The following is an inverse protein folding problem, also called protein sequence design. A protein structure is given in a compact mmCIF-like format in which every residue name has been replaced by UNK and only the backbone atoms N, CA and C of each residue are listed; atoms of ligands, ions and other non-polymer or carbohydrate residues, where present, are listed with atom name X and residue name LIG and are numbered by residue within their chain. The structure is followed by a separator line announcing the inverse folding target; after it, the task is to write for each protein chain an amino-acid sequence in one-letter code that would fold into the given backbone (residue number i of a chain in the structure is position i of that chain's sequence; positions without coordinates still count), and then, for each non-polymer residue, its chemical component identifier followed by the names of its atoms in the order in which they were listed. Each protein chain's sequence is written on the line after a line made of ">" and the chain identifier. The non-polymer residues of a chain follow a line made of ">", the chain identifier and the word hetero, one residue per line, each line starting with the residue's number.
data_IF_393320726471
#
_entry.id   IF_393320726471
#
_cell.length_a   1.000
_cell.length_b   1.000
_cell.length_c   1.000
_cell.angle_alpha   90.00
_cell.angle_beta   90.00
_cell.angle_gamma   90.00
#
_symmetry.space_group_name_H-M   'P 1'
#
loop_
_entity.id
_entity.type
_entity.pdbx_description
1 polymer ?
#
# COMPACT_ATOMS: atom_id res chain seq x y z
N UNK A 1 6.65 -23.22 29.04
CA UNK A 1 8.15 -22.76 29.69
C UNK A 1 8.21 -21.55 28.52
N UNK A 2 8.73 -20.38 29.53
CA UNK A 2 9.18 -19.22 28.77
C UNK A 2 10.72 -19.26 28.20
N UNK A 3 10.73 -19.63 26.96
CA UNK A 3 12.33 -19.46 26.25
C UNK A 3 12.81 -18.25 25.97
N UNK A 4 13.97 -18.35 25.25
CA UNK A 4 14.64 -17.16 24.41
C UNK A 4 15.31 -17.26 23.30
N UNK A 5 14.33 -16.99 22.03
CA UNK A 5 14.98 -17.15 20.82
C UNK A 5 15.45 -15.68 20.33
N UNK A 6 16.84 -15.81 19.22
CA UNK A 6 17.66 -15.17 18.96
C UNK A 6 18.32 -15.54 17.44
N UNK A 7 18.00 -14.37 16.64
CA UNK A 7 18.35 -14.35 14.70
C UNK A 7 18.28 -13.52 14.62
N UNK A 8 19.15 -13.51 13.06
CA UNK A 8 19.85 -12.19 12.62
C UNK A 8 18.39 -11.95 11.74
N UNK A 9 18.59 -10.72 10.79
CA UNK A 9 17.57 -10.61 9.69
C UNK A 9 18.93 -10.99 8.72
N UNK A 10 19.12 -11.97 7.82
CA UNK A 10 19.79 -12.53 7.05
C UNK A 10 19.67 -12.46 6.08
N UNK A 11 20.68 -12.08 4.66
CA UNK A 11 20.01 -12.20 3.02
C UNK A 11 20.33 -14.04 2.96
N UNK A 12 19.22 -14.45 2.66
CA UNK A 12 19.84 -15.99 2.15
C UNK A 12 19.74 -16.11 0.83
N UNK A 13 19.63 -15.29 0.30
CA UNK A 13 19.87 -15.12 -1.56
C UNK A 13 21.54 -15.88 -1.35
N UNK A 14 21.73 -16.47 -3.12
CA UNK A 14 22.77 -17.20 -4.01
C UNK A 14 24.05 -15.16 -3.95
N UNK A 15 24.99 -14.94 -3.14
CA UNK A 15 25.89 -14.22 -3.18
C UNK A 15 25.88 -13.28 -4.62
N UNK A 16 25.89 -13.70 -5.56
CA UNK A 16 26.09 -13.39 -7.00
C UNK A 16 24.64 -13.73 -7.65
N UNK A 17 23.82 -13.05 -6.72
CA UNK A 17 22.50 -13.04 -7.44
C UNK A 17 21.74 -11.75 -7.40
N UNK A 18 20.96 -10.80 -8.63
CA UNK A 18 20.20 -9.64 -8.51
C UNK A 18 19.34 -9.57 -7.15
N UNK A 19 19.03 -10.84 -6.73
CA UNK A 19 18.22 -10.26 -5.35
C UNK A 19 19.13 -10.54 -4.30
N UNK A 20 20.39 -11.30 -4.14
CA UNK A 20 21.20 -10.67 -3.19
C UNK A 20 21.61 -9.28 -2.87
N UNK A 21 21.99 -8.50 -3.92
CA UNK A 21 22.48 -7.31 -4.12
C UNK A 21 21.30 -6.25 -3.50
N UNK A 22 20.14 -6.72 -3.85
CA UNK A 22 18.88 -6.30 -3.32
C UNK A 22 18.65 -6.05 -2.45
N UNK A 23 18.52 -7.54 -1.55
CA UNK A 23 18.21 -7.69 -0.14
C UNK A 23 18.92 -7.18 0.67
N UNK A 24 20.34 -7.17 0.18
CA UNK A 24 21.51 -6.53 1.52
C UNK A 24 21.40 -5.07 0.98
N UNK A 25 20.95 -4.45 0.42
CA UNK A 25 20.60 -2.62 0.41
C UNK A 25 19.45 -2.42 1.41
N UNK A 26 18.55 -3.21 0.84
CA UNK A 26 17.61 -2.74 1.40
C UNK A 26 17.67 -3.35 3.26
N UNK A 27 18.12 -4.62 3.57
CA UNK A 27 18.30 -4.90 4.51
C UNK A 27 19.05 -3.59 5.68
N UNK A 28 20.15 -2.61 4.67
CA UNK A 28 21.13 -1.45 5.40
C UNK A 28 20.30 -0.42 5.75
N UNK A 29 19.20 -0.57 4.38
CA UNK A 29 17.94 0.80 4.98
C UNK A 29 17.00 0.30 6.19
N UNK A 30 16.43 -0.45 6.47
CA UNK A 30 15.66 -1.24 7.58
C UNK A 30 16.41 -1.33 9.08
N UNK A 31 17.67 -1.52 8.76
CA UNK A 31 18.88 -1.33 10.53
C UNK A 31 18.97 0.08 10.85
N UNK A 32 18.47 1.32 9.73
CA UNK A 32 18.48 2.57 9.79
C UNK A 32 16.93 3.10 10.61
N UNK A 33 16.17 2.46 10.43
CA UNK A 33 14.48 2.02 10.84
C UNK A 33 14.18 0.95 11.58
N UNK A 34 14.68 0.70 12.58
CA UNK A 34 14.06 -0.30 13.17
C UNK A 34 12.67 0.01 14.21
N UNK A 35 12.55 0.89 14.22
CA UNK A 35 11.32 1.37 14.74
C UNK A 35 9.90 1.00 14.10
N UNK A 36 10.10 0.89 13.13
CA UNK A 36 9.26 0.32 12.01
C UNK A 36 8.84 -0.85 13.06
N UNK A 37 9.28 -1.80 13.95
CA UNK A 37 8.51 -3.13 14.51
C UNK A 37 7.76 -2.87 15.62
N UNK A 38 8.45 -1.47 16.15
CA UNK A 38 7.55 -1.03 17.48
C UNK A 38 5.99 -1.34 17.69
N UNK A 39 5.18 -1.14 16.39
CA UNK A 39 3.55 -1.69 16.83
C UNK A 39 3.67 -3.10 17.06
N UNK A 40 4.25 -3.82 15.61
CA UNK A 40 4.64 -5.17 16.25
C UNK A 40 4.89 -5.78 17.54
N UNK A 41 5.76 -5.08 18.05
CA UNK A 41 6.44 -5.61 19.28
C UNK A 41 5.46 -5.45 20.54
N UNK A 42 5.11 -3.94 20.34
CA UNK A 42 4.19 -3.51 21.50
C UNK A 42 2.57 -4.33 21.52
N UNK A 43 2.34 -4.79 20.07
CA UNK A 43 1.06 -5.68 19.95
C UNK A 43 1.35 -7.06 21.06
N UNK A 44 2.62 -7.66 20.44
CA UNK A 44 3.16 -8.69 20.91
C UNK A 44 3.03 -8.98 22.21
N UNK A 45 3.35 -7.53 23.13
CA UNK A 45 3.93 -7.72 24.21
C UNK A 45 2.28 -7.28 25.24
N UNK A 46 1.62 -6.66 24.49
CA UNK A 46 0.03 -6.38 25.13
C UNK A 46 -0.63 -7.97 25.39
N UNK A 47 -0.65 -8.60 24.23
CA UNK A 47 -1.86 -9.80 23.50
C UNK A 47 -1.01 -10.74 23.91
N UNK A 48 0.03 -11.27 24.27
CA UNK A 48 0.93 -12.37 24.51
C UNK A 48 1.97 -12.42 25.68
N UNK A 49 2.52 -11.42 25.80
CA UNK A 49 3.24 -11.07 26.62
C UNK A 49 5.14 -11.69 25.95
N UNK A 50 5.02 -11.22 24.76
CA UNK A 50 6.00 -11.88 24.43
C UNK A 50 6.98 -10.21 24.00
N UNK A 51 8.24 -10.74 24.43
CA UNK A 51 8.97 -9.46 24.40
C UNK A 51 9.77 -9.70 23.31
N UNK A 52 9.79 -8.55 22.28
CA UNK A 52 10.58 -8.67 21.03
C UNK A 52 11.42 -7.85 20.94
N UNK A 53 12.98 -7.57 21.05
CA UNK A 53 14.07 -6.99 21.13
C UNK A 53 14.67 -6.66 19.72
N UNK A 54 14.80 -5.30 18.82
CA UNK A 54 15.45 -5.75 17.78
C UNK A 54 16.50 -4.71 17.69
N UNK A 55 17.91 -5.09 17.65
CA UNK A 55 18.59 -4.27 17.64
C UNK A 55 19.70 -4.20 16.61
N UNK A 56 20.12 -3.16 16.07
CA UNK A 56 21.02 -3.25 14.65
C UNK A 56 22.34 -2.66 15.85
N UNK A 57 23.12 -3.76 14.44
CA UNK A 57 24.83 -3.10 14.69
C UNK A 57 25.83 -3.16 13.58
N UNK A 58 26.14 -1.65 13.52
CA UNK A 58 26.43 -0.88 12.41
C UNK A 58 27.96 -1.47 12.03
N UNK A 59 28.47 -1.92 13.27
CA UNK A 59 30.12 -2.47 12.80
C UNK A 59 29.84 -3.67 11.96
N UNK A 60 28.67 -4.73 12.78
CA UNK A 60 28.51 -6.10 11.62
C UNK A 60 27.43 -6.13 10.70
N UNK A 61 26.72 -4.97 10.52
CA UNK A 61 25.67 -4.53 9.34
C UNK A 61 24.58 -5.61 9.53
N UNK A 62 24.43 -5.43 10.60
CA UNK A 62 23.67 -7.05 11.01
C UNK A 62 22.26 -6.25 12.22
N UNK A 63 21.12 -6.95 11.74
CA UNK A 63 20.01 -6.51 12.79
C UNK A 63 19.70 -7.72 13.35
N UNK A 64 19.72 -7.94 14.71
CA UNK A 64 19.60 -8.69 15.57
C UNK A 64 18.26 -8.94 16.50
N UNK A 65 17.30 -9.86 15.77
CA UNK A 65 16.26 -10.21 16.54
C UNK A 65 16.46 -10.92 17.61
N UNK A 66 15.69 -10.56 19.04
CA UNK A 66 15.70 -11.50 20.09
C UNK A 66 14.14 -11.40 20.94
N UNK A 67 13.09 -12.76 20.63
CA UNK A 67 12.19 -12.94 21.00
C UNK A 67 12.22 -13.86 22.41
N UNK A 68 11.18 -13.18 23.25
CA UNK A 68 11.16 -13.68 25.08
C UNK A 68 9.52 -14.09 24.76
N UNK A 69 9.45 -15.45 25.09
CA UNK A 69 7.69 -16.18 25.24
C UNK A 69 7.51 -17.35 25.06
N UNK A 70 6.73 -17.72 25.06
CA UNK A 70 6.31 -19.50 24.42
C UNK A 70 6.85 -19.76 23.24
N UNK A 71 6.96 -20.81 23.57
CA UNK A 71 7.79 -21.50 21.85
C UNK A 71 6.75 -21.47 21.10
N UNK A 72 5.95 -21.85 20.55
CA UNK A 72 4.12 -21.07 20.04
C UNK A 72 4.47 -19.82 19.59
N UNK A 73 4.34 -19.30 20.19
CA UNK A 73 4.17 -18.09 19.83
C UNK A 73 5.77 -17.08 19.44
N UNK A 74 7.18 -18.00 19.91
CA UNK A 74 8.33 -17.33 18.90
C UNK A 74 8.09 -17.86 17.79
N UNK A 75 7.62 -18.98 17.54
CA UNK A 75 7.86 -19.79 16.17
C UNK A 75 6.92 -18.39 15.65
N UNK A 76 5.64 -17.78 15.79
CA UNK A 76 5.03 -16.65 14.73
C UNK A 76 5.39 -15.70 14.49
N UNK A 77 6.18 -14.67 15.91
CA UNK A 77 6.94 -14.26 15.45
C UNK A 77 8.10 -14.05 14.28
N UNK A 78 8.47 -14.95 14.57
CA UNK A 78 9.16 -15.98 13.75
C UNK A 78 8.82 -15.62 12.31
N UNK A 79 8.04 -16.53 11.95
CA UNK A 79 7.13 -16.27 10.53
C UNK A 79 6.47 -14.86 10.35
N UNK A 80 6.08 -14.04 10.98
CA UNK A 80 6.25 -13.08 10.77
C UNK A 80 7.38 -12.09 10.47
N UNK A 81 8.99 -11.57 10.65
CA UNK A 81 10.15 -11.31 10.22
C UNK A 81 10.06 -11.97 8.54
N UNK A 82 10.18 -13.22 9.00
CA UNK A 82 10.46 -14.37 7.40
C UNK A 82 9.47 -13.53 6.48
N UNK A 83 8.03 -13.41 6.80
CA UNK A 83 7.05 -12.73 5.47
C UNK A 83 7.49 -11.43 5.31
N UNK A 84 8.11 -10.86 6.29
CA UNK A 84 8.43 -9.48 6.08
C UNK A 84 9.93 -9.37 5.44
N UNK A 85 11.18 -10.12 5.61
CA UNK A 85 12.06 -10.24 4.37
C UNK A 85 11.92 -10.88 3.16
N UNK A 86 10.63 -11.80 2.58
CA UNK A 86 10.05 -11.78 1.82
C UNK A 86 9.49 -10.83 0.92
N UNK A 87 9.16 -10.42 1.58
CA UNK A 87 8.61 -8.33 0.80
C UNK A 87 9.78 -7.90 0.16
N UNK A 88 10.55 -7.99 1.56
CA UNK A 88 11.77 -6.92 1.13
C UNK A 88 12.90 -7.00 0.66
N UNK A 89 12.63 -8.90 -0.52
CA UNK A 89 13.75 -9.00 -1.04
C UNK A 89 12.87 -8.77 -2.24
N UNK A 90 11.67 -8.43 -2.86
CA UNK A 90 11.28 -7.63 -3.95
C UNK A 90 10.94 -6.64 -3.96
N UNK A 91 11.43 -5.68 -2.99
CA UNK A 91 10.69 -4.40 -2.97
C UNK A 91 11.78 -3.64 -3.28
N UNK A 92 11.53 -2.65 -4.27
CA UNK A 92 12.90 -2.00 -5.10
C UNK A 92 13.79 -0.63 -4.43
N UNK A 93 12.65 0.03 -3.55
CA UNK A 93 13.40 0.79 -2.56
C UNK A 93 12.60 1.09 -1.58
N UNK A 94 13.29 0.80 0.02
CA UNK A 94 12.50 0.76 0.97
C UNK A 94 11.95 2.18 1.39
N UNK A 95 11.11 2.79 1.35
CA UNK A 95 9.95 3.94 1.62
C UNK A 95 9.83 3.89 2.99
N UNK A 96 9.92 5.36 4.09
CA UNK A 96 9.33 5.57 5.49
C UNK A 96 7.75 5.88 4.68
N UNK A 97 6.20 4.96 5.62
CA UNK A 97 5.32 4.70 5.53
C UNK A 97 4.77 6.35 5.32
N UNK A 98 5.79 7.37 5.70
CA UNK A 98 4.98 8.75 4.99
C UNK A 98 5.93 9.70 4.29
N UNK A 99 6.91 8.96 3.83
CA UNK A 99 7.23 9.74 2.38
C UNK A 99 6.44 9.82 1.20
N UNK A 100 5.36 9.84 1.59
CA UNK A 100 4.47 10.59 0.46
C UNK A 100 4.39 11.66 -0.35
N UNK A 101 3.33 12.68 -1.04
CA UNK A 101 2.82 14.22 -1.03
C UNK A 101 2.27 14.28 0.03
N UNK A 102 2.18 15.39 0.52
CA UNK A 102 1.49 15.81 2.17
C UNK A 102 0.32 15.96 1.28
N UNK A 103 -1.38 16.29 2.66
CA UNK A 103 -2.18 16.03 1.75
C UNK A 103 -2.43 17.98 1.16
N UNK A 104 -2.87 18.24 0.34
CA UNK A 104 -2.85 19.08 -0.11
C UNK A 104 -4.37 19.72 -1.11
N UNK A 105 -5.28 20.88 -0.90
CA UNK A 105 -6.16 20.87 -1.43
C UNK A 105 -5.96 21.32 -3.02
N UNK A 106 -7.00 20.62 -3.56
CA UNK A 106 -7.25 20.78 -4.77
C UNK A 106 -6.84 21.91 -5.70
N UNK A 107 -6.46 22.46 -6.74
CA UNK A 107 -6.16 23.68 -7.24
C UNK A 107 -7.71 24.91 -7.26
N UNK A 108 -7.36 25.85 -7.54
CA UNK A 108 -8.84 26.52 -7.03
C UNK A 108 -9.55 26.38 -8.55
N UNK A 109 -9.31 26.09 -9.91
CA UNK A 109 -9.76 25.79 -10.96
C UNK A 109 -10.65 24.52 -10.73
N UNK A 110 -10.21 23.36 -10.01
CA UNK A 110 -11.11 22.17 -10.19
C UNK A 110 -11.74 22.12 -8.75
N UNK A 111 -11.45 23.30 -7.85
CA UNK A 111 -12.24 23.08 -6.56
C UNK A 111 -13.78 23.15 -6.84
N UNK A 112 -14.31 24.15 -7.45
CA UNK A 112 -15.41 24.46 -7.76
C UNK A 112 -16.63 23.14 -8.44
N UNK A 113 -15.30 21.82 -9.09
CA UNK A 113 -16.26 20.95 -9.47
C UNK A 113 -16.14 19.64 -8.68
N UNK A 114 -15.89 19.98 -7.47
CA UNK A 114 -14.89 18.87 -6.54
C UNK A 114 -15.60 19.11 -5.00
N UNK A 115 -16.65 19.90 -5.24
CA UNK A 115 -17.11 20.01 -3.56
C UNK A 115 -17.86 18.30 -2.89
N UNK A 116 -18.37 17.99 -3.70
CA UNK A 116 -18.39 16.81 -3.10
C UNK A 116 -17.81 16.00 -2.51
N UNK A 117 -16.50 15.94 -3.50
CA UNK A 117 -15.08 15.17 -2.64
C UNK A 117 -14.95 15.84 -1.78
N UNK A 118 -14.98 17.00 -1.14
CA UNK A 118 -14.56 17.38 -0.17
C UNK A 118 -15.40 17.13 1.09
N UNK A 119 -16.71 16.70 0.96
CA UNK A 119 -18.18 16.68 1.79
C UNK A 119 -17.60 15.25 2.17
N UNK A 120 -17.40 14.17 1.27
CA UNK A 120 -16.59 13.05 1.67
C UNK A 120 -15.55 12.65 2.19
N UNK A 121 -14.74 13.43 2.24
CA UNK A 121 -13.39 13.62 2.79
C UNK A 121 -14.05 14.52 3.90
N UNK A 122 -14.17 15.08 4.36
CA UNK A 122 -14.91 15.43 5.14
C UNK A 122 -15.95 14.54 6.29
N UNK A 123 -16.58 13.73 5.80
CA UNK A 123 -17.09 13.00 6.45
C UNK A 123 -16.13 11.65 7.23
N UNK A 124 -15.16 11.64 6.49
CA UNK A 124 -13.97 10.47 7.15
C UNK A 124 -12.24 11.45 7.89
N UNK A 125 -12.33 12.25 7.44
CA UNK A 125 -11.05 13.17 8.37
C UNK A 125 -11.54 13.85 9.35
N UNK A 126 -12.81 14.66 9.31
CA UNK A 126 -12.90 15.65 10.40
C UNK A 126 -13.31 14.68 11.95
N UNK A 127 -12.07 14.78 12.78
CA UNK A 127 -12.02 14.56 14.02
C UNK A 127 -13.13 15.29 14.96
N UNK A 128 -13.87 15.91 14.63
CA UNK A 128 -15.05 17.01 15.21
C UNK A 128 -16.37 16.69 15.01
N UNK A 129 -16.42 15.55 14.43
CA UNK A 129 -18.03 14.62 13.70
C UNK A 129 -18.42 14.46 15.26
N UNK A 130 -19.50 14.71 15.82
CA UNK A 130 -20.50 14.13 16.80
C UNK A 130 -20.75 12.77 16.45
N UNK A 131 -21.38 12.19 17.58
CA UNK A 131 -22.26 10.74 17.64
C UNK A 131 -23.35 10.64 16.68
N UNK A 132 -24.36 11.83 16.58
CA UNK A 132 -25.26 12.21 15.97
C UNK A 132 -24.72 12.30 14.70
N UNK A 133 -23.61 12.87 14.13
CA UNK A 133 -23.21 12.67 12.63
C UNK A 133 -22.91 11.75 12.19
N UNK A 134 -22.24 10.68 13.24
CA UNK A 134 -21.94 9.48 12.80
C UNK A 134 -23.23 8.07 12.65
N UNK A 135 -23.71 8.20 13.83
CA UNK A 135 -25.06 7.73 13.94
C UNK A 135 -26.30 7.78 12.57
N UNK A 136 -26.02 9.04 11.70
CA UNK A 136 -26.67 8.91 10.74
C UNK A 136 -26.10 8.18 9.54
N UNK A 137 -24.92 8.12 9.32
CA UNK A 137 -23.99 6.79 8.26
C UNK A 137 -24.33 5.56 8.73
N UNK A 138 -24.76 5.41 10.10
CA UNK A 138 -25.36 3.73 10.42
C UNK A 138 -26.34 3.21 10.66
N UNK A 139 -27.51 4.36 10.87
CA UNK A 139 -28.80 4.06 10.88
C UNK A 139 -29.88 4.99 10.02
N UNK A 140 -30.82 4.87 9.76
CA UNK A 140 -32.22 5.38 9.42
C UNK A 140 -32.07 5.05 7.69
N UNK A 141 -33.31 5.86 7.31
CA UNK A 141 -33.42 5.31 5.79
C UNK A 141 -32.18 5.95 4.74
N UNK A 142 -31.19 6.93 5.51
CA UNK A 142 -30.08 7.21 4.39
C UNK A 142 -28.50 6.11 4.87
N UNK A 143 -29.01 5.26 5.88
CA UNK A 143 -27.77 4.30 5.65
C UNK A 143 -27.71 3.57 4.75
N UNK A 144 -26.77 3.57 3.74
CA UNK A 144 -26.16 2.50 2.86
C UNK A 144 -24.96 1.91 3.34
N UNK A 145 -24.21 1.33 2.81
CA UNK A 145 -23.10 -0.15 2.63
C UNK A 145 -22.06 1.26 2.76
N UNK A 146 -21.87 2.35 1.54
CA UNK A 146 -20.78 3.30 1.72
C UNK A 146 -20.85 4.57 2.72
N UNK A 147 -21.77 4.68 3.05
CA UNK A 147 -22.16 5.94 4.44
C UNK A 147 -21.81 4.69 5.91
N UNK A 148 -21.75 3.68 6.18
CA UNK A 148 -21.11 2.80 6.81
C UNK A 148 -20.07 2.45 6.56
N UNK A 149 -19.18 2.31 5.99
CA UNK A 149 -17.56 2.41 5.37
C UNK A 149 -17.30 3.60 5.99
N UNK A 150 -17.80 4.80 5.26
CA UNK A 150 -17.64 6.19 5.67
C UNK A 150 -16.88 6.13 7.26
N UNK A 151 -17.99 5.42 8.22
CA UNK A 151 -17.92 5.61 9.51
C UNK A 151 -16.96 4.35 10.21
N UNK A 152 -16.90 3.37 9.60
CA UNK A 152 -15.81 2.71 10.00
C UNK A 152 -14.39 3.40 9.73
N UNK A 153 -14.48 4.12 8.70
CA UNK A 153 -13.06 4.72 8.02
C UNK A 153 -12.55 5.67 8.87
N UNK A 154 -14.00 6.46 9.47
CA UNK A 154 -13.99 7.83 10.28
C UNK A 154 -13.03 7.33 11.59
N UNK A 155 -13.62 5.86 12.46
CA UNK A 155 -13.37 5.63 13.36
C UNK A 155 -11.60 5.15 13.29
N UNK A 156 -11.49 4.58 12.16
CA UNK A 156 -9.99 3.57 12.02
C UNK A 156 -9.02 5.26 12.20
N UNK A 157 -9.60 6.50 11.24
CA UNK A 157 -8.34 7.50 11.22
C UNK A 157 -8.42 8.30 11.85
N UNK A 158 -9.88 9.15 12.98
CA UNK A 158 -9.89 9.76 13.65
C UNK A 158 -9.12 9.32 15.07
N UNK A 159 -9.92 8.10 15.70
CA UNK A 159 -9.93 7.32 16.84
C UNK A 159 -8.70 6.77 16.98
N UNK A 160 -7.87 5.71 15.92
CA UNK A 160 -6.71 5.29 16.29
C UNK A 160 -5.89 5.26 14.89
N UNK A 161 -5.92 7.16 14.37
CA UNK A 161 -4.48 7.84 13.86
C UNK A 161 -4.15 6.62 12.33
N UNK A 162 -5.41 6.11 11.96
CA UNK A 162 -4.89 5.33 10.93
C UNK A 162 -4.63 5.98 9.73
N UNK A 163 -4.17 5.51 8.45
CA UNK A 163 -3.90 5.72 7.21
C UNK A 163 -4.94 5.38 6.15
N UNK A 164 -6.16 6.25 5.58
CA UNK A 164 -6.90 5.09 4.81
C UNK A 164 -6.57 5.66 3.11
N UNK A 165 -6.36 4.57 2.19
CA UNK A 165 -6.13 4.22 0.79
C UNK A 165 -6.75 3.72 0.04
N UNK A 166 -5.98 3.34 -1.04
CA UNK A 166 -6.75 2.29 -1.87
C UNK A 166 -7.58 2.74 -2.60
N UNK A 167 -8.48 0.91 -3.06
CA UNK A 167 -9.58 0.91 -3.68
C UNK A 167 -10.79 2.16 -3.34
N UNK A 168 -10.77 2.33 -1.77
CA UNK A 168 -12.52 3.02 -1.54
C UNK A 168 -11.93 4.52 -1.75
N UNK A 169 -10.90 5.08 -1.49
CA UNK A 169 -10.42 6.25 -1.53
C UNK A 169 -10.86 6.49 -3.32
N UNK A 170 -10.39 5.70 -3.95
CA UNK A 170 -10.48 5.66 -5.53
C UNK A 170 -11.92 6.00 -5.56
N UNK A 171 -12.26 5.28 -5.58
CA UNK A 171 -13.90 4.48 -6.35
C UNK A 171 -15.15 5.44 -5.64
N UNK A 172 -14.93 5.65 -4.16
CA UNK A 172 -16.30 6.17 -3.75
C UNK A 172 -15.60 7.42 -3.29
N UNK A 173 -14.85 7.78 -2.46
CA UNK A 173 -14.43 9.32 -2.04
C UNK A 173 -14.34 10.59 -3.34
N UNK A 174 -13.61 9.93 -4.35
CA UNK A 174 -12.76 10.81 -5.28
C UNK A 174 -14.23 10.52 -6.78
N UNK A 175 -14.27 9.53 -7.03
CA UNK A 175 -15.13 8.26 -8.17
C UNK A 175 -16.35 8.94 -8.22
N UNK A 176 -17.04 8.64 -6.71
CA UNK A 176 -18.75 8.17 -6.37
C UNK A 176 -18.93 7.05 -7.46
N UNK A 177 -18.48 5.98 -7.82
CA UNK A 177 -18.81 5.06 -8.24
C UNK A 177 -19.33 4.00 -7.10
N UNK A 178 -20.60 3.50 -7.49
CA UNK A 178 -20.92 2.27 -6.90
C UNK A 178 -20.94 1.13 -7.52
N UNK A 179 -20.99 -0.10 -7.61
CA UNK A 179 -21.35 -1.16 -8.02
C UNK A 179 -21.64 -2.62 -7.77
N UNK A 180 -23.20 -2.76 -7.73
CA UNK A 180 -23.86 -4.21 -6.76
C UNK A 180 -24.27 -4.78 -7.98
N UNK A 181 -23.83 -6.07 -7.87
CA UNK A 181 -23.94 -7.27 -9.08
C UNK A 181 -25.49 -8.11 -8.86
N UNK A 182 -26.30 -8.00 -8.10
CA UNK A 182 -27.31 -8.46 -7.29
C UNK A 182 -27.73 -7.74 -6.37
N UNK A 183 -28.66 -8.09 -6.19
CA UNK A 183 -29.86 -7.27 -4.93
C UNK A 183 -29.43 -7.78 -3.70
N UNK A 184 -28.78 -9.31 -3.39
CA UNK A 184 -28.98 -10.01 -2.09
C UNK A 184 -27.06 -9.58 -1.61
N UNK A 185 -27.22 -8.83 -0.53
CA UNK A 185 -25.70 -9.03 -0.20
C UNK A 185 -25.34 -9.95 0.25
N UNK A 186 -25.89 -11.05 1.05
CA UNK A 186 -25.11 -12.09 1.20
C UNK A 186 -24.34 -12.59 0.38
N UNK A 187 -23.89 -12.71 -0.76
CA UNK A 187 -23.75 -12.81 -2.08
C UNK A 187 -22.18 -12.07 -2.31
N UNK A 188 -22.39 -10.79 -1.74
CA UNK A 188 -21.31 -10.29 -2.41
C UNK A 188 -20.00 -11.45 -1.12
N UNK A 189 -20.01 -11.78 -0.30
CA UNK A 189 -19.04 -12.39 0.38
C UNK A 189 -18.33 -13.85 -0.30
N UNK A 190 -17.07 -14.02 -0.29
CA UNK A 190 -16.84 -14.92 -1.37
C UNK A 190 -15.50 -15.07 0.38
N UNK A 191 -15.18 -16.88 0.33
CA UNK A 191 -13.96 -17.10 0.71
C UNK A 191 -12.51 -17.61 0.13
N UNK A 192 -11.53 -17.53 0.46
CA UNK A 192 -10.26 -17.80 0.18
C UNK A 192 -9.53 -18.66 1.42
N UNK A 193 -8.95 -19.83 0.91
CA UNK A 193 -8.26 -20.28 2.27
C UNK A 193 -6.56 -19.78 2.18
N UNK A 194 -5.99 -19.53 3.08
CA UNK A 194 -4.26 -19.11 3.19
C UNK A 194 -3.99 -20.32 3.17
N UNK A 195 -2.53 -20.33 3.40
CA UNK A 195 -1.66 -21.56 3.91
C UNK A 195 -1.33 -21.86 5.30
N UNK A 196 -2.34 -21.44 5.69
CA UNK A 196 -3.00 -21.91 7.25
C UNK A 196 -3.96 -22.54 7.50
N UNK A 197 -4.50 -22.82 5.80
CA UNK A 197 -5.50 -23.57 6.48
C UNK A 197 -6.40 -22.65 6.68
N UNK A 198 -6.78 -21.19 7.05
CA UNK A 198 -7.80 -19.98 6.93
C UNK A 198 -8.73 -19.93 6.51
N UNK A 199 -9.93 -19.59 6.75
CA UNK A 199 -10.89 -18.92 5.61
C UNK A 199 -10.92 -17.20 5.70
N UNK A 200 -10.48 -16.81 4.38
CA UNK A 200 -10.03 -15.60 4.19
C UNK A 200 -11.66 -14.84 3.81
N UNK A 201 -12.27 -13.81 4.28
CA UNK A 201 -13.14 -13.06 3.63
C UNK A 201 -12.47 -12.56 2.64
N UNK A 202 -13.47 -12.05 1.60
CA UNK A 202 -12.85 -11.40 0.34
C UNK A 202 -14.62 -10.68 -0.31
N UNK A 203 -14.21 -9.57 -0.39
CA UNK A 203 -15.78 -9.32 -1.32
C UNK A 203 -15.25 -9.37 -2.81
N UNK A 204 -16.94 -9.77 -3.59
CA UNK A 204 -16.70 -10.03 -5.07
C UNK A 204 -16.34 -8.89 -5.82
N UNK A 205 -15.12 -9.37 -6.86
CA UNK A 205 -14.81 -8.16 -7.34
C UNK A 205 -15.68 -7.18 -8.23
N UNK A 206 -16.79 -7.73 -8.40
CA UNK A 206 -17.65 -6.43 -9.04
C UNK A 206 -18.58 -5.80 -8.03
N UNK A 207 -18.68 -5.72 -6.66
CA UNK A 207 -18.55 -4.91 -5.95
C UNK A 207 -18.18 -3.96 -5.44
N UNK A 208 -18.20 -2.30 -6.18
CA UNK A 208 -17.57 -1.27 -5.98
C UNK A 208 -18.36 -0.25 -4.80
N UNK A 209 -17.42 0.32 -3.82
CA UNK A 209 -16.28 0.13 -3.46
C UNK A 209 -16.18 -1.08 -2.97
N UNK A 210 -15.38 -1.87 -2.99
CA UNK A 210 -14.93 -3.35 -2.13
C UNK A 210 -14.74 -3.41 -0.89
N UNK A 211 -13.96 -2.81 -0.66
CA UNK A 211 -12.90 -2.72 0.90
C UNK A 211 -11.86 -1.34 1.27
N UNK A 212 -11.79 -1.36 2.59
CA UNK A 212 -11.19 -0.49 3.19
C UNK A 212 -9.46 -0.92 3.25
N UNK A 213 -8.66 -0.16 2.74
CA UNK A 213 -7.21 -0.23 3.65
C UNK A 213 -6.06 0.87 3.81
N UNK A 214 -6.66 0.33 5.69
CA UNK A 214 -5.49 1.05 6.04
C UNK A 214 -4.58 0.34 6.97
N UNK A 215 -3.77 1.79 6.78
CA UNK A 215 -2.15 1.69 7.74
C UNK A 215 -2.33 2.00 8.87
N UNK A 216 -2.26 1.15 9.69
CA UNK A 216 -1.77 1.10 10.84
C UNK A 216 -0.74 2.22 11.43
N UNK A 217 -1.24 2.92 12.50
CA UNK A 217 -0.25 4.08 13.07
C UNK A 217 1.24 3.38 13.48
N UNK A 218 2.29 4.30 13.10
CA UNK A 218 4.00 3.68 13.56
C UNK A 218 4.23 4.30 14.52
N UNK A 219 3.06 4.84 15.46
CA UNK A 219 3.66 5.91 16.51
C UNK A 219 2.88 5.23 17.38
N UNK A 220 1.98 4.79 17.39
CA UNK A 220 0.92 3.96 18.68
C UNK A 220 0.69 2.39 18.07
N UNK A 221 0.30 1.98 19.57
CA UNK A 221 0.30 0.60 19.90
C UNK A 221 -1.44 0.45 19.12
N UNK A 222 -2.20 -0.37 18.05
CA UNK A 222 -3.25 -0.77 17.63
C UNK A 222 -4.16 -1.56 18.03
N UNK A 223 -4.90 -1.63 19.19
CA UNK A 223 -5.96 -2.09 20.10
C UNK A 223 -7.20 -2.55 19.11
N UNK A 224 -7.19 -4.24 18.24
CA UNK A 224 -7.95 -4.22 17.44
C UNK A 224 -9.29 -4.70 18.46
N UNK A 225 -9.41 -5.37 19.93
CA UNK A 225 -10.11 -5.58 20.45
C UNK A 225 -11.06 -4.06 20.98
N UNK A 226 -10.44 -2.99 21.45
CA UNK A 226 -10.88 -1.97 21.26
C UNK A 226 -11.76 -1.06 20.19
N UNK A 227 -11.15 -1.15 18.86
CA UNK A 227 -11.11 -0.95 17.27
C UNK A 227 -12.96 -1.87 17.11
N UNK A 228 -13.14 -3.07 17.58
CA UNK A 228 -14.18 -3.55 17.54
C UNK A 228 -15.10 -3.38 18.78
N UNK A 229 -14.69 -2.61 19.31
CA UNK A 229 -15.49 -2.50 20.75
C UNK A 229 -16.24 -1.08 20.06
N UNK A 230 -15.61 -0.01 19.69
CA UNK A 230 -16.00 1.08 19.10
C UNK A 230 -16.71 1.64 17.91
N UNK A 231 -16.35 0.19 17.10
CA UNK A 231 -17.53 -0.36 15.76
C UNK A 231 -18.92 -0.65 16.82
N UNK A 232 -19.14 -1.60 17.71
CA UNK A 232 -19.82 -2.00 18.17
C UNK A 232 -21.28 -0.68 18.80
N UNK A 233 -20.59 0.27 19.36
CA UNK A 233 -21.13 1.43 19.64
C UNK A 233 -21.97 2.00 18.75
N UNK A 234 -22.09 1.47 17.39
CA UNK A 234 -22.99 2.20 16.56
C UNK A 234 -23.16 0.76 15.45
N UNK A 235 -23.10 -0.32 16.19
CA UNK A 235 -24.47 -1.54 15.87
C UNK A 235 -23.27 -1.84 14.49
N UNK A 236 -22.49 -1.62 14.23
CA UNK A 236 -21.49 -1.73 13.05
C UNK A 236 -20.56 -3.77 13.78
N UNK A 237 -21.45 -4.97 13.11
CA UNK A 237 -20.33 -6.07 13.96
C UNK A 237 -19.73 -6.10 12.61
N UNK A 238 -18.47 -7.04 13.57
CA UNK A 238 -17.38 -7.03 12.74
C UNK A 238 -16.48 -8.69 12.83
N UNK A 239 -16.29 -9.42 12.02
CA UNK A 239 -15.41 -9.96 12.42
C UNK A 239 -13.96 -10.38 12.20
N UNK A 240 -12.87 -10.61 12.86
CA UNK A 240 -11.37 -10.41 13.06
C UNK A 240 -10.47 -11.42 12.39
N UNK A 241 -9.91 -11.87 10.98
CA UNK A 241 -8.61 -12.38 10.62
C UNK A 241 -7.51 -11.62 10.81
N UNK A 242 -6.64 -12.34 11.40
CA UNK A 242 -5.28 -12.45 11.38
C UNK A 242 -4.46 -12.70 10.56
N UNK A 243 -3.69 -12.27 9.77
CA UNK A 243 -2.79 -12.67 8.71
C UNK A 243 -1.15 -12.72 9.17
N UNK A 244 0.02 -12.98 8.51
CA UNK A 244 1.05 -12.57 9.48
C UNK A 244 1.70 -10.72 8.99
N UNK A 245 0.84 -9.92 8.23
CA UNK A 245 1.24 -8.56 7.92
C UNK A 245 0.00 -7.89 8.08
N UNK A 246 -1.24 -8.00 8.18
CA UNK A 246 -2.55 -7.37 8.51
C UNK A 246 -3.36 -8.06 9.31
N UNK A 247 -4.29 -7.25 9.51
CA UNK A 247 -6.07 -7.83 10.22
C UNK A 247 -6.88 -7.74 9.04
N UNK A 248 -7.32 -8.98 8.80
CA UNK A 248 -8.77 -8.66 8.03
C UNK A 248 -10.27 -8.54 8.64
N UNK A 249 -11.02 -7.83 8.46
CA UNK A 249 -11.79 -7.44 9.32
C UNK A 249 -13.03 -7.55 8.47
N UNK A 250 -13.48 -8.42 8.20
CA UNK A 250 -15.14 -8.88 8.04
C UNK A 250 -16.22 -7.87 8.56
N UNK A 251 -16.76 -7.11 7.96
CA UNK A 251 -17.79 -6.09 8.38
C UNK A 251 -19.20 -6.50 8.02
N UNK A 252 -20.02 -6.52 9.32
CA UNK A 252 -21.51 -6.46 8.44
C UNK A 252 -22.02 -7.57 7.35
N UNK A 253 -21.84 -8.84 7.63
CA UNK A 253 -21.57 -9.73 6.82
C UNK A 253 -23.55 -10.21 6.86
N UNK A 254 -24.39 -10.32 7.95
CA UNK A 254 -25.56 -10.23 7.91
C UNK A 254 -26.73 -9.29 7.97
N UNK A 255 -26.37 -8.04 7.36
CA UNK A 255 -27.07 -7.22 7.65
C UNK A 255 -27.48 -6.17 6.07
N UNK A 256 -28.60 -5.82 5.85
CA UNK A 256 -29.63 -5.43 4.55
C UNK A 256 -28.48 -4.40 4.17
N UNK A 257 -27.77 -3.90 4.47
CA UNK A 257 -26.94 -2.56 3.64
C UNK A 257 -26.13 -3.54 3.21
N UNK A 258 -25.37 -4.49 3.21
CA UNK A 258 -24.50 -5.71 2.65
C UNK A 258 -22.65 -5.87 3.50
N UNK A 259 -22.28 -6.72 3.11
CA UNK A 259 -20.77 -6.96 3.74
C UNK A 259 -19.66 -6.32 3.03
N UNK A 260 -18.64 -5.83 3.74
CA UNK A 260 -17.34 -5.31 3.55
C UNK A 260 -16.20 -5.78 4.02
N UNK A 261 -14.87 -5.49 3.80
CA UNK A 261 -13.71 -5.76 4.27
C UNK A 261 -13.41 -4.75 4.45
N UNK A 262 -11.99 -4.64 5.69
CA UNK A 262 -11.20 -3.86 6.05
C UNK A 262 -9.47 -4.31 6.11
N UNK A 263 -9.38 -4.35 5.30
CA UNK A 263 -7.74 -4.27 5.54
C UNK A 263 -6.41 -3.45 6.76
N UNK A 264 -6.33 -4.14 7.93
CA UNK A 264 -5.71 -3.16 8.49
C UNK A 264 -3.99 -3.65 8.30
N UNK A 265 -3.19 -2.77 7.78
CA UNK A 265 -1.52 -3.96 7.41
C UNK A 265 -0.94 -2.62 8.41
N UNK A 266 0.02 -3.79 8.51
CA UNK A 266 1.22 -3.27 9.54
C UNK A 266 2.18 -2.57 8.92
N UNK A 267 2.93 -1.61 9.86
CA UNK A 267 3.60 -0.50 9.52
C UNK A 267 5.06 -1.27 8.49
N UNK A 268 5.65 -2.41 9.13
CA UNK A 268 6.45 -2.53 9.09
C UNK A 268 6.59 -3.19 7.08
N UNK A 269 5.33 -3.33 6.86
CA UNK A 269 4.86 -4.09 5.37
C UNK A 269 5.03 -3.12 4.70
N UNK A 270 4.27 -2.08 5.04
CA UNK A 270 4.11 -0.36 3.91
C UNK A 270 5.41 -0.15 3.49
N UNK A 271 6.25 -0.12 4.58
CA UNK A 271 8.01 0.29 3.73
C UNK A 271 8.59 -0.64 2.55
N UNK A 272 7.70 -2.21 2.64
CA UNK A 272 7.94 -2.38 0.93
C UNK A 272 6.84 -2.31 -0.21
N UNK A 273 5.93 -1.51 0.07
CA UNK A 273 4.69 -0.97 -1.44
C UNK A 273 5.34 0.24 -1.74
N UNK A 274 6.89 0.09 -2.26
CA UNK A 274 7.14 1.41 -3.07
C UNK A 274 6.80 1.70 -4.34
N UNK A 275 6.00 0.10 -5.08
CA UNK A 275 5.51 0.45 -6.38
C UNK A 275 3.75 0.87 -6.14
N UNK A 276 3.41 1.42 -7.10
CA UNK A 276 1.94 1.40 -7.62
C UNK A 276 1.55 0.78 -8.55
N UNK A 277 0.65 0.18 -8.64
CA UNK A 277 0.18 -0.31 -10.18
C UNK A 277 -0.84 0.49 -10.60
N UNK A 278 -1.67 1.73 -10.34
CA UNK A 278 -2.25 2.61 -10.85
C UNK A 278 -1.88 3.85 -10.19
N UNK A 279 -1.85 4.65 -11.13
CA UNK A 279 -2.05 6.50 -10.89
C UNK A 279 -2.88 6.63 -9.67
N UNK A 280 -4.19 6.18 -10.31
CA UNK A 280 -5.64 6.28 -9.22
C UNK A 280 -5.67 4.94 -8.39
N UNK A 281 -4.51 4.82 -7.45
CA UNK A 281 -4.36 3.81 -6.41
C UNK A 281 -3.69 4.62 -5.49
N UNK A 282 -2.93 5.93 -5.97
CA UNK A 282 -1.81 6.94 -5.50
C UNK A 282 -2.99 7.24 -4.17
N UNK A 283 -3.85 8.08 -4.00
CA UNK A 283 -4.31 8.71 -3.41
C UNK A 283 -4.97 7.92 -1.41
N UNK A 284 -4.36 8.88 -0.44
CA UNK A 284 -4.64 8.92 1.03
C UNK A 284 -5.33 9.73 1.24
N UNK A 285 -6.18 9.38 2.45
CA UNK A 285 -6.60 10.41 3.61
C UNK A 285 -6.02 10.31 4.84
N UNK A 286 -5.94 11.66 5.70
CA UNK A 286 -5.30 11.93 6.87
C UNK A 286 -6.49 12.59 7.83
N UNK A 287 -5.76 12.77 9.02
CA UNK A 287 -6.87 12.89 10.02
C UNK A 287 -6.76 14.30 9.83
N UNK A 288 -8.05 15.35 10.57
CA UNK A 288 -8.07 16.59 10.15
C UNK A 288 -7.55 16.89 9.01
N UNK A 289 -7.53 16.26 7.84
CA UNK A 289 -7.16 17.08 6.36
C UNK A 289 -8.34 16.95 5.54
N UNK A 290 -9.94 18.15 6.11
CA UNK A 290 -10.99 17.77 5.75
C UNK A 290 -11.62 18.18 4.70
N UNK A 291 -10.27 18.40 3.37
CA UNK A 291 -10.90 19.03 2.09
C UNK A 291 -9.29 18.56 1.50
N UNK A 292 -8.59 17.73 1.98
CA UNK A 292 -7.41 17.75 1.49
C UNK A 292 -7.16 16.33 0.46
N UNK A 293 -6.63 16.24 -0.34
CA UNK A 293 -5.61 14.49 -0.56
C UNK A 293 -4.78 14.55 -0.87
N UNK A 294 -3.82 13.74 -0.11
CA UNK A 294 -2.45 13.07 -0.14
C UNK A 294 -2.40 11.71 -1.24
N UNK A 295 -0.67 11.52 -1.52
CA UNK A 295 -0.81 10.87 -2.31
C UNK A 295 0.65 9.86 -1.90
N UNK A 296 0.80 8.65 -2.18
CA UNK A 296 1.14 7.73 -1.19
C UNK A 296 2.37 7.70 -1.60
N UNK A 297 2.95 8.30 -2.91
CA UNK A 297 4.07 7.84 -3.93
C UNK A 297 4.23 9.10 -4.23
N UNK A 298 5.36 10.01 -4.76
CA UNK A 298 5.27 11.39 -5.24
C UNK A 298 5.89 10.85 -6.51
N UNK A 299 4.46 10.94 -7.83
CA UNK A 299 4.84 10.89 -9.38
C UNK A 299 4.85 12.03 -9.59
N UNK A 300 5.13 13.36 -9.20
CA UNK A 300 5.20 14.08 -9.57
C UNK A 300 6.40 14.72 -10.46
N UNK A 301 7.58 13.95 -9.66
CA UNK A 301 8.33 14.19 -10.16
C UNK A 301 9.47 13.91 -11.57
N UNK A 302 9.83 14.55 -12.02
CA UNK A 302 10.65 14.05 -13.59
C UNK A 302 11.25 12.65 -13.72
N UNK A 303 10.52 12.11 -14.50
CA UNK A 303 11.01 12.26 -15.61
C UNK A 303 9.21 11.93 -16.08
N UNK A 304 8.57 11.98 -14.87
CA UNK A 304 6.94 11.76 -14.56
C UNK A 304 6.31 12.72 -13.98
N UNK A 305 5.19 13.11 -14.52
CA UNK A 305 4.88 14.32 -14.11
C UNK A 305 3.03 13.78 -14.11
N UNK A 306 2.35 12.97 -13.29
CA UNK A 306 1.36 13.15 -12.82
C UNK A 306 0.90 14.25 -11.99
N UNK A 307 -0.24 14.99 -11.93
CA UNK A 307 -0.37 16.14 -11.13
C UNK A 307 -2.14 15.50 -10.26
N UNK A 308 -2.04 15.66 -9.06
CA UNK A 308 -3.38 15.33 -8.21
C UNK A 308 -4.53 15.20 -8.83
N UNK A 309 -4.35 16.73 -9.89
CA UNK A 309 -5.67 17.06 -10.40
C UNK A 309 -5.53 16.38 -11.58
N UNK A 310 -4.60 15.43 -12.34
CA UNK A 310 -5.14 14.17 -13.33
C UNK A 310 -5.58 13.38 -12.67
N UNK A 311 -5.00 12.69 -11.32
CA UNK A 311 -5.65 11.55 -10.65
C UNK A 311 -6.93 11.74 -10.86
N UNK A 312 -7.10 12.35 -10.17
CA UNK A 312 -8.54 12.94 -10.09
C UNK A 312 -9.48 13.21 -11.07
N UNK A 313 -9.46 13.78 -12.13
CA UNK A 313 -10.16 13.68 -13.64
C UNK A 313 -9.69 12.16 -14.19
N UNK A 314 -8.79 11.66 -13.95
CA UNK A 314 -8.54 10.46 -14.28
C UNK A 314 -9.50 9.09 -13.44
N UNK A 315 -9.74 9.33 -12.45
CA UNK A 315 -11.02 8.57 -11.30
C UNK A 315 -12.30 9.17 -12.37
N UNK A 316 -12.62 10.40 -11.94
CA UNK A 316 -14.14 11.02 -12.51
C UNK A 316 -14.65 10.42 -13.93
N UNK A 317 -13.66 10.44 -14.76
CA UNK A 317 -13.87 9.34 -16.45
C UNK A 317 -12.93 8.33 -16.20
N UNK A 318 -12.71 7.46 -15.02
CA UNK A 318 -13.08 6.08 -15.18
C UNK A 318 -11.60 5.49 -15.95
N UNK A 319 -10.73 6.17 -15.91
CA UNK A 319 -9.33 6.31 -16.77
C UNK A 319 -8.24 5.88 -16.07
N UNK A 320 -7.40 5.24 -16.04
CA UNK A 320 -6.24 4.84 -15.09
C UNK A 320 -4.59 5.00 -16.12
N UNK A 321 -4.11 5.10 -15.64
CA UNK A 321 -2.07 5.15 -15.99
C UNK A 321 -1.55 3.78 -15.30
N UNK A 322 -0.82 3.32 -15.81
CA UNK A 322 -0.29 2.02 -15.53
C UNK A 322 1.32 2.38 -15.11
N UNK A 323 1.90 2.45 -13.84
CA UNK A 323 2.95 2.48 -13.29
C UNK A 323 3.79 1.67 -12.80
N UNK A 324 4.07 0.44 -13.49
CA UNK A 324 4.67 -0.59 -13.12
C UNK A 324 5.01 -1.63 -14.42
N UNK A 325 5.99 -2.28 -14.43
CA UNK A 325 5.82 -3.14 -15.69
C UNK A 325 4.74 -4.26 -15.48
N UNK A 326 4.26 -4.67 -16.51
CA UNK A 326 3.12 -5.61 -16.28
C UNK A 326 3.72 -7.12 -16.68
N UNK A 327 3.28 -7.24 -15.32
CA UNK A 327 3.46 -9.30 -14.58
C UNK A 327 1.92 -10.14 -15.03
N UNK A 328 2.09 -10.88 -14.34
CA UNK A 328 0.72 -11.61 -14.43
C UNK A 328 -0.25 -11.20 -13.14
N UNK A 329 0.54 -10.45 -12.13
CA UNK A 329 -0.39 -9.92 -10.91
C UNK A 329 -0.99 -8.26 -11.63
N UNK A 330 0.15 -7.70 -12.34
CA UNK A 330 -0.36 -6.73 -12.45
C UNK A 330 -1.44 -6.60 -13.74
N UNK A 331 -1.29 -7.47 -14.78
CA UNK A 331 -2.10 -7.89 -15.72
C UNK A 331 -3.44 -8.58 -15.43
N UNK A 332 -3.56 -9.42 -14.01
CA UNK A 332 -5.18 -9.51 -13.51
C UNK A 332 -5.59 -8.39 -13.30
N UNK A 333 -4.58 -7.46 -12.11
CA UNK A 333 -5.40 -6.18 -11.83
C UNK A 333 -6.00 -5.11 -13.30
N UNK A 334 -5.09 -5.38 -13.67
CA UNK A 334 -5.85 -4.71 -15.33
C UNK A 334 -7.38 -5.01 -15.61
N UNK A 335 -7.33 -6.45 -16.09
CA UNK A 335 -8.63 -7.09 -16.01
C UNK A 335 -9.38 -7.24 -14.97
N UNK A 336 -9.47 -6.63 -13.91
CA UNK A 336 -10.22 -6.29 -13.03
C UNK A 336 -10.82 -4.85 -13.48
N UNK A 337 -9.77 -3.93 -13.25
CA UNK A 337 -9.91 -3.05 -13.86
C UNK A 337 -10.59 -2.31 -14.83
N UNK A 338 -10.57 -2.81 -16.28
CA UNK A 338 -10.80 -3.09 -17.65
C UNK A 338 -12.71 -3.63 -17.74
N UNK A 339 -12.18 -5.15 -17.77
CA UNK A 339 -13.54 -6.32 -17.97
C UNK A 339 -14.45 -6.23 -16.59
N UNK A 340 -13.81 -5.98 -15.34
CA UNK A 340 -15.18 -5.83 -14.32
C UNK A 340 -15.43 -4.33 -13.82
N UNK A 341 -14.64 -3.69 -13.84
CA UNK A 341 -14.92 -2.11 -13.09
C UNK A 341 -15.24 -1.35 -14.82
N UNK A 342 -15.13 -1.63 -15.69
CA UNK A 342 -15.54 -0.65 -16.79
C UNK A 342 -14.53 0.27 -16.91
N UNK A 343 -13.02 0.35 -15.99
CA UNK A 343 -12.66 1.64 -16.41
C UNK A 343 -11.37 1.26 -17.90
N UNK A 344 -11.37 2.07 -18.50
CA UNK A 344 -10.22 2.67 -19.67
C UNK A 344 -8.68 2.62 -19.94
N UNK A 345 -7.64 2.38 -19.66
CA UNK A 345 -6.14 2.24 -19.71
C UNK A 345 -6.53 3.90 -20.58
N UNK A 346 -5.61 4.56 -19.89
CA UNK A 346 -4.92 5.89 -20.68
C UNK A 346 -3.57 5.29 -20.84
N UNK A 347 -2.50 5.50 -22.36
CA UNK A 347 -1.67 5.91 -22.54
C UNK A 347 -1.02 4.85 -21.93
N UNK A 348 0.61 4.65 -22.31
CA UNK A 348 1.17 3.61 -22.64
C UNK A 348 1.91 3.52 -21.00
N UNK A 349 2.09 2.03 -20.62
CA UNK A 349 2.74 1.87 -19.40
C UNK A 349 3.91 2.62 -18.87
N UNK A 350 4.35 2.79 -17.78
CA UNK A 350 5.44 3.75 -17.61
C UNK A 350 6.32 3.13 -16.20
N UNK A 351 7.42 3.03 -15.83
CA UNK A 351 7.87 2.64 -14.50
C UNK A 351 8.25 3.93 -13.72
N UNK A 352 7.40 3.74 -12.81
CA UNK A 352 7.21 5.17 -11.70
C UNK A 352 8.17 4.27 -10.47
N UNK A 353 9.61 4.29 -10.25
CA UNK A 353 10.22 4.29 -9.27
C UNK A 353 10.40 5.52 -8.65
N UNK A 354 10.08 5.22 -7.28
CA UNK A 354 10.45 6.44 -6.52
C UNK A 354 11.42 7.01 -6.25
N UNK A 355 12.24 8.46 -5.96
CA UNK A 355 13.26 8.68 -5.73
C UNK A 355 14.27 7.74 -4.86
N UNK A 356 15.31 7.79 -5.24
CA UNK A 356 16.28 7.35 -3.98
C UNK A 356 15.86 8.17 -2.67
N UNK A 357 16.50 7.54 -1.06
CA UNK A 357 16.40 8.14 0.01
C UNK A 357 17.63 9.65 -0.29
N UNK A 358 17.53 10.89 0.17
CA UNK A 358 18.21 11.74 -0.13
C UNK A 358 20.07 11.49 0.19
N UNK A 359 20.49 10.76 0.46
CA UNK A 359 21.71 9.89 0.56
C UNK A 359 22.05 9.13 -0.61
N UNK A 360 21.54 8.45 -1.23
CA UNK A 360 21.42 7.93 -2.94
C UNK A 360 21.33 8.67 -3.61
N UNK A 361 22.43 8.94 -4.64
CA UNK A 361 22.44 10.04 -6.10
C UNK A 361 21.70 8.86 -7.41
N UNK A 362 21.92 7.59 -6.80
CA UNK A 362 21.56 6.16 -7.92
C UNK A 362 20.85 5.13 -7.14
N UNK A 363 20.02 4.74 -8.08
CA UNK A 363 19.63 3.59 -7.55
C UNK A 363 19.48 2.01 -8.55
N UNK A 364 19.80 1.17 -8.35
CA UNK A 364 19.85 -0.09 -9.29
C UNK A 364 18.72 -0.92 -8.89
N UNK A 365 18.02 -1.07 -10.03
CA UNK A 365 16.78 -1.50 -10.29
C UNK A 365 16.55 -2.80 -10.95
N UNK A 366 16.49 -4.13 -10.38
CA UNK A 366 16.84 -5.34 -11.24
C UNK A 366 15.73 -5.35 -12.21
N UNK A 367 15.68 -5.28 -13.51
CA UNK A 367 14.52 -5.82 -14.64
C UNK A 367 14.17 -7.21 -14.45
N UNK A 368 12.84 -7.67 -14.43
CA UNK A 368 12.58 -8.84 -14.62
C UNK A 368 12.74 -9.32 -15.65
N UNK A 369 12.81 -10.46 -16.05
CA UNK A 369 13.34 -11.30 -17.32
C UNK A 369 12.18 -11.43 -18.20
N UNK A 370 10.78 -11.34 -17.52
CA UNK A 370 9.89 -11.29 -18.61
C UNK A 370 9.01 -10.10 -19.24
N UNK A 371 10.16 -9.02 -18.82
CA UNK A 371 9.36 -7.66 -19.73
C UNK A 371 10.59 -7.72 -20.42
N UNK A 372 9.49 -6.76 -21.39
CA UNK A 372 10.09 -6.62 -23.11
C UNK A 372 11.30 -5.87 -22.90
N UNK A 373 11.96 -4.66 -22.02
CA UNK A 373 12.93 -3.89 -22.31
C UNK A 373 14.45 -4.83 -21.51
N UNK A 374 13.64 -6.38 -20.32
CA UNK A 374 15.15 -6.80 -20.34
C UNK A 374 15.21 -7.56 -21.73
N UNK A 375 14.27 -8.15 -22.50
CA UNK A 375 14.60 -9.25 -23.35
C UNK A 375 14.97 -7.98 -24.40
N UNK A 376 14.81 -6.44 -24.92
CA UNK A 376 15.41 -5.96 -26.01
C UNK A 376 17.01 -5.57 -25.70
N UNK A 377 17.34 -5.42 -24.67
CA UNK A 377 18.16 -4.98 -23.89
C UNK A 377 19.32 -6.78 -23.94
N UNK A 378 18.55 -7.54 -22.98
CA UNK A 378 19.57 -9.34 -23.58
C UNK A 378 19.86 -9.24 -24.96
N UNK A 379 19.13 -9.08 -25.67
CA UNK A 379 19.15 -9.73 -27.18
C UNK A 379 20.52 -8.86 -27.92
N UNK A 380 20.61 -7.33 -27.75
CA UNK A 380 21.19 -6.11 -28.22
C UNK A 380 22.88 -6.99 -27.84
N UNK A 381 22.49 -7.68 -26.20
CA UNK A 381 23.91 -7.67 -25.69
C UNK A 381 24.66 -9.33 -26.39
N UNK A 382 23.87 -10.38 -26.76
CA UNK A 382 23.85 -11.56 -27.18
C UNK A 382 24.00 -11.34 -28.60
N UNK A 383 23.61 -10.19 -29.28
CA UNK A 383 24.58 -9.71 -30.41
C UNK A 383 25.89 -9.39 -30.40
N UNK A 384 26.57 -8.99 -29.77
CA UNK A 384 27.77 -8.28 -29.26
C UNK A 384 28.69 -9.31 -29.33
N UNK A 385 27.93 -10.68 -28.32
CA UNK A 385 28.59 -11.64 -28.26
C UNK A 385 27.92 -12.89 -27.73
N UNK A 386 27.62 -14.20 -28.51
CA UNK A 386 26.52 -15.16 -28.18
C UNK A 386 27.23 -16.05 -26.90
N UNK A 387 28.21 -16.20 -26.56
CA UNK A 387 28.76 -16.71 -25.09
C UNK A 387 28.47 -15.82 -23.80
N UNK A 388 28.02 -14.59 -23.96
CA UNK A 388 27.48 -13.89 -22.79
C UNK A 388 26.52 -14.30 -21.75
N UNK A 389 26.69 -15.20 -20.53
CA UNK A 389 25.54 -15.49 -19.53
C UNK A 389 25.61 -14.66 -18.92
N UNK A 390 24.20 -13.68 -19.46
CA UNK A 390 23.95 -12.64 -18.53
C UNK A 390 23.04 -12.57 -17.07
N UNK A 391 24.10 -12.45 -16.26
CA UNK A 391 23.48 -12.81 -15.01
C UNK A 391 22.55 -11.60 -14.36
N UNK A 392 22.25 -10.84 -14.80
CA UNK A 392 21.47 -9.24 -14.45
C UNK A 392 21.35 -8.44 -15.30
N UNK A 393 20.04 -7.99 -15.38
CA UNK A 393 20.29 -6.70 -15.96
C UNK A 393 19.70 -5.72 -15.12
N UNK A 394 20.17 -4.43 -14.82
CA UNK A 394 19.36 -3.40 -13.86
C UNK A 394 18.72 -1.62 -14.18
N UNK A 395 17.81 -1.46 -13.98
CA UNK A 395 17.98 -0.40 -14.72
C UNK A 395 18.72 1.20 -13.40
N UNK A 396 19.16 1.76 -13.92
CA UNK A 396 19.68 2.93 -13.01
C UNK A 396 18.99 4.05 -13.18
N UNK A 397 18.40 4.61 -11.97
CA UNK A 397 17.79 5.76 -11.45
C UNK A 397 18.24 6.79 -11.06
N UNK A 398 18.81 7.73 -11.35
CA UNK A 398 19.69 8.80 -11.19
C UNK A 398 18.76 10.42 -11.25
N UNK A 399 18.08 10.47 -10.70
CA UNK A 399 17.19 12.14 -11.45
C UNK A 399 18.10 13.29 -11.60
N UNK A 400 19.15 13.53 -11.46
CA UNK A 400 20.01 14.63 -11.63
C UNK A 400 21.06 14.21 -12.79
N UNK A 401 21.56 13.29 -13.34
CA UNK A 401 21.90 12.74 -14.64
C UNK A 401 20.69 12.58 -15.46
N UNK A 402 19.47 12.54 -14.87
CA UNK A 402 18.14 12.04 -16.01
C UNK A 402 17.82 13.73 -16.31
N UNK A 403 17.69 14.80 -15.81
CA UNK A 403 17.83 15.95 -15.62
C UNK A 403 18.71 16.73 -16.37
N UNK A 404 19.95 15.94 -16.14
CA UNK A 404 21.06 16.79 -16.81
C UNK A 404 20.97 16.39 -18.28
N UNK A 405 20.82 15.11 -18.50
CA UNK A 405 20.51 14.39 -19.81
C UNK A 405 19.37 15.07 -20.52
N UNK A 406 18.45 15.29 -20.30
CA UNK A 406 17.37 15.73 -20.95
C UNK A 406 17.19 17.43 -21.01
N UNK A 407 17.97 17.96 -20.18
CA UNK A 407 18.43 19.80 -20.05
C UNK A 407 19.75 19.95 -21.90
N UNK A 408 20.45 19.24 -21.55
CA UNK A 408 21.37 18.70 -22.76
C UNK A 408 20.94 18.33 -24.03
N UNK A 409 20.26 17.64 -23.80
CA UNK A 409 19.38 17.03 -25.46
C UNK A 409 18.25 18.01 -25.63
N UNK A 410 17.43 19.18 -24.98
CA UNK A 410 17.00 20.43 -25.32
C UNK A 410 17.77 21.01 -25.77
N UNK A 411 18.93 21.24 -25.61
CA UNK A 411 19.84 22.49 -26.36
C UNK A 411 20.31 22.12 -27.22
N UNK A 412 21.00 20.58 -27.56
CA UNK A 412 21.15 19.91 -28.57
C UNK A 412 20.12 20.37 -30.12
N UNK A 413 18.46 20.14 -29.45
CA UNK A 413 17.92 19.36 -30.59
C UNK A 413 17.30 21.46 -30.74
N UNK A 414 18.10 22.00 -29.76
CA UNK A 414 17.74 23.90 -30.32
C UNK A 414 18.77 24.28 -31.53
N UNK A 415 20.00 23.67 -31.34
CA UNK A 415 21.00 23.93 -32.69
C UNK A 415 21.18 23.19 -33.76
N UNK A 416 20.17 22.26 -33.46
CA UNK A 416 19.77 21.66 -35.07
C UNK A 416 18.81 22.06 -35.60
N UNK A 417 18.03 22.91 -35.27
CA UNK A 417 16.87 23.42 -35.88
C UNK A 417 17.33 24.73 -36.10
#
# INVERSE_FOLDING_TARGET
>A
MITEFTFNLENKNPPNSAKYANLARNLEGVMKMIRIFNPMKWRWEAQKQVKITVNSDTATKTCRITIKGRDSDIKIVKEEFDSFLRWLQDCAVIRHPNAGVPPRILGPQMRKDCRDIEERICHITDSKRTLVDLYNGVKGSKATRETRMEVVAWIAICKFDCRLEGGFVRDWVVGNHESKPNKNPTSWLEYTTNKKGQQIPAIVKQVVPADLDCHLPTHAYFDVEKFQDELYKFDIKCDVVRENWRYIILVDKDTSTGPFTMDLIEPHVALTHDRIDFDVNNLSLEKDFTRDLAMRVNIQQKPYSIELEQIVDNIKNKRFQVLRPIDTQVQERITKMTAIRGWTQSGQPFNVIPEPPPKYYSLLIPLPSSTTLYQGVAQEMRQISGSLQIVSIEQVKNPYLEEAYEAMKKIISKQCT
#
